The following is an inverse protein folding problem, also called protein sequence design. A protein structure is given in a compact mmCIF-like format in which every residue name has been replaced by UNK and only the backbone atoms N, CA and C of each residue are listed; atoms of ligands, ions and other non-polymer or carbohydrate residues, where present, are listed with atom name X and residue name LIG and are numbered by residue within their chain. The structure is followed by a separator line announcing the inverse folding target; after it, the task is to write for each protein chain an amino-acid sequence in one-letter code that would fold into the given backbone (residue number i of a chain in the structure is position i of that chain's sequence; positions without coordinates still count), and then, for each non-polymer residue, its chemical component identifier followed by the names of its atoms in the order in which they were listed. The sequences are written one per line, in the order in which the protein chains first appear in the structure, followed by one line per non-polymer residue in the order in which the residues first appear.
data_IF_526336073306
#
_entry.id   IF_526336073306
#
_cell.length_a   1.000
_cell.length_b   1.000
_cell.length_c   1.000
_cell.angle_alpha   90.00
_cell.angle_beta   90.00
_cell.angle_gamma   90.00
#
_symmetry.space_group_name_H-M   'P 1'
#
loop_
_entity.id
_entity.type
_entity.pdbx_description
1 polymer ?
#
# COMPACT_ATOMS: atom_id res chain seq x y z
N UNK A 1 17.52 22.71 -1.21
CA UNK A 1 16.17 23.78 -1.41
C UNK A 1 15.09 23.27 -1.88
N UNK A 2 15.51 22.89 -2.90
CA UNK A 2 13.73 22.07 -3.80
C UNK A 2 13.00 21.02 -2.72
N UNK A 3 13.75 20.13 -2.43
CA UNK A 3 12.63 19.69 -1.67
C UNK A 3 12.23 20.50 -0.40
N UNK A 4 12.29 20.94 0.20
CA UNK A 4 12.09 22.15 1.51
C UNK A 4 11.12 22.55 0.86
N UNK A 5 11.01 22.99 -0.45
CA UNK A 5 10.19 23.79 -0.72
C UNK A 5 9.05 23.11 -1.26
N UNK A 6 9.53 22.44 -2.01
CA UNK A 6 7.89 20.82 -2.13
C UNK A 6 7.58 20.97 -0.55
N UNK A 7 8.18 20.26 0.46
CA UNK A 7 7.31 19.63 1.45
C UNK A 7 6.94 21.20 2.29
N UNK A 8 7.39 22.08 2.15
CA UNK A 8 6.66 23.52 2.62
C UNK A 8 5.44 23.53 1.75
N UNK A 9 5.51 23.62 0.61
CA UNK A 9 4.51 24.29 -0.41
C UNK A 9 3.08 22.78 0.00
N UNK A 10 3.18 21.03 0.56
CA UNK A 10 2.72 20.24 0.38
C UNK A 10 1.84 20.80 2.04
N UNK A 11 2.61 21.37 3.08
CA UNK A 11 1.94 21.99 4.67
C UNK A 11 1.28 22.92 3.88
N UNK A 12 1.94 24.08 2.84
CA UNK A 12 0.61 25.02 2.95
C UNK A 12 -0.82 24.87 2.16
N UNK A 13 -0.47 23.84 1.12
CA UNK A 13 -1.18 23.26 0.47
C UNK A 13 -2.86 22.72 1.82
N UNK A 14 -1.81 22.14 2.57
CA UNK A 14 -2.62 21.26 3.98
C UNK A 14 -3.45 22.26 4.58
N UNK A 15 -2.42 23.22 4.92
CA UNK A 15 -3.12 24.61 5.76
C UNK A 15 -4.22 25.40 4.81
N UNK A 16 -3.91 26.28 3.93
CA UNK A 16 -5.03 26.66 3.17
C UNK A 16 -6.24 26.05 2.79
N UNK A 17 -6.32 24.49 2.55
CA UNK A 17 -7.06 23.48 2.57
C UNK A 17 -7.94 24.03 3.82
N UNK A 18 -7.20 23.37 4.94
CA UNK A 18 -8.07 24.16 6.01
C UNK A 18 -8.58 25.14 6.55
N UNK A 19 -7.84 26.21 7.08
CA UNK A 19 -8.44 27.63 7.02
C UNK A 19 -9.83 28.44 6.04
N UNK A 20 -9.15 27.73 4.67
CA UNK A 20 -9.65 28.94 3.23
C UNK A 20 -10.48 28.21 2.98
N UNK A 21 -9.92 26.84 2.24
CA UNK A 21 -11.00 26.44 1.08
C UNK A 21 -12.20 25.38 1.33
N UNK A 22 -11.62 24.74 2.74
CA UNK A 22 -13.47 24.10 3.01
C UNK A 22 -14.56 25.04 3.48
N UNK A 23 -14.41 25.89 3.46
CA UNK A 23 -14.73 27.49 4.05
C UNK A 23 -16.16 28.04 2.73
N UNK A 24 -15.22 27.42 1.22
CA UNK A 24 -16.36 27.70 0.22
C UNK A 24 -17.50 26.87 0.27
N UNK A 25 -18.90 27.67 0.19
CA UNK A 25 -19.57 26.83 -0.28
C UNK A 25 -20.23 25.94 -1.42
N UNK A 26 -19.72 25.87 -2.66
CA UNK A 26 -19.52 24.87 -3.30
C UNK A 26 -18.67 24.10 -3.57
N UNK A 27 -18.73 23.27 -3.61
CA UNK A 27 -17.88 21.70 -4.12
C UNK A 27 -17.24 21.59 -5.09
N UNK A 28 -17.52 21.93 -6.08
CA UNK A 28 -16.97 21.75 -7.20
C UNK A 28 -15.58 22.84 -7.21
N UNK A 29 -16.19 24.28 -6.87
CA UNK A 29 -14.93 25.04 -6.38
C UNK A 29 -13.56 24.65 -5.65
N UNK A 30 -14.49 24.10 -4.54
CA UNK A 30 -13.37 23.45 -3.32
C UNK A 30 -12.59 22.12 -3.60
N UNK A 31 -13.48 21.42 -5.06
CA UNK A 31 -12.64 20.18 -5.54
C UNK A 31 -11.30 21.01 -6.76
N UNK A 32 -11.92 21.53 -7.29
CA UNK A 32 -10.95 22.50 -7.87
C UNK A 32 -9.36 23.17 -7.52
N UNK A 33 -9.52 23.65 -6.00
CA UNK A 33 -9.01 24.28 -5.45
C UNK A 33 -8.16 23.24 -4.71
N UNK A 34 -8.68 22.01 -4.67
CA UNK A 34 -7.60 20.70 -4.00
C UNK A 34 -6.86 20.03 -5.11
N UNK A 35 -7.55 20.04 -5.73
CA UNK A 35 -7.22 18.40 -7.26
C UNK A 35 -5.88 19.26 -8.02
N UNK A 36 -6.12 20.88 -8.45
CA UNK A 36 -5.43 21.35 -9.22
C UNK A 36 -4.15 21.22 -8.12
N UNK A 37 -3.94 21.97 -7.42
CA UNK A 37 -2.54 21.80 -6.36
C UNK A 37 -1.79 20.59 -5.91
N UNK A 38 -2.76 19.31 -5.71
CA UNK A 38 -2.78 18.39 -5.48
C UNK A 38 -1.85 17.16 -6.60
N UNK A 39 -2.73 17.99 -8.00
CA UNK A 39 -1.84 16.81 -8.78
C UNK A 39 -0.16 17.61 -9.41
N UNK A 40 -0.43 19.10 -9.06
CA UNK A 40 1.11 19.93 -9.74
C UNK A 40 2.22 19.91 -8.54
N UNK A 41 1.58 19.47 -7.64
CA UNK A 41 2.57 19.22 -6.27
C UNK A 41 2.63 17.36 -6.20
N UNK A 42 2.20 16.46 -6.43
CA UNK A 42 2.52 15.32 -6.72
C UNK A 42 3.87 15.47 -7.73
N UNK A 43 3.42 16.32 -9.04
CA UNK A 43 4.07 15.75 -10.46
C UNK A 43 5.59 16.71 -10.01
N UNK A 44 5.22 17.60 -8.95
CA UNK A 44 6.89 18.37 -8.79
C UNK A 44 7.67 17.89 -7.77
N UNK A 45 6.96 16.56 -6.77
CA UNK A 45 7.76 15.90 -6.02
C UNK A 45 8.07 14.49 -6.68
N UNK A 46 7.44 14.28 -7.61
CA UNK A 46 7.86 12.90 -8.21
C UNK A 46 8.66 13.08 -9.50
N UNK A 47 9.04 14.44 -10.02
CA UNK A 47 9.37 14.79 -11.24
C UNK A 47 11.08 14.56 -11.82
N UNK A 48 11.99 14.61 -10.86
CA UNK A 48 12.90 14.16 -10.61
C UNK A 48 13.55 13.64 -9.59
N UNK A 49 12.71 12.19 -9.34
CA UNK A 49 13.02 10.74 -8.59
C UNK A 49 13.75 9.75 -9.33
N UNK A 50 14.75 8.92 -8.75
CA UNK A 50 15.31 8.20 -9.61
C UNK A 50 14.40 7.24 -9.82
N UNK A 51 14.24 6.57 -11.25
CA UNK A 51 13.60 5.46 -11.77
C UNK A 51 14.48 4.34 -11.23
N UNK A 52 13.65 3.52 -11.06
CA UNK A 52 13.79 2.09 -10.72
C UNK A 52 13.75 2.12 -8.87
N UNK A 53 13.52 3.11 -8.19
CA UNK A 53 13.43 3.07 -6.47
C UNK A 53 11.99 2.63 -6.31
N UNK A 54 12.38 1.97 -5.29
CA UNK A 54 10.91 1.65 -4.18
C UNK A 54 10.85 3.09 -3.57
N UNK A 55 12.15 4.16 -3.35
CA UNK A 55 11.53 4.92 -1.95
C UNK A 55 10.77 6.45 -3.03
N UNK A 56 11.29 6.19 -4.55
CA UNK A 56 10.20 6.82 -5.78
C UNK A 56 8.78 6.61 -5.32
N UNK A 57 8.89 5.41 -5.50
CA UNK A 57 7.35 4.34 -5.55
C UNK A 57 6.66 4.72 -4.23
N UNK A 58 7.12 5.16 -3.02
CA UNK A 58 6.69 5.08 -2.05
C UNK A 58 6.50 6.76 -2.06
N UNK A 59 7.52 7.61 -1.98
CA UNK A 59 7.03 8.83 -2.10
C UNK A 59 5.78 9.29 -3.03
N UNK A 60 5.60 8.68 -4.12
CA UNK A 60 4.48 9.08 -5.29
C UNK A 60 2.85 8.25 -4.33
N UNK A 61 3.16 7.43 -4.20
CA UNK A 61 2.10 6.42 -2.61
C UNK A 61 1.72 7.59 -1.83
N UNK A 62 2.29 8.03 -0.98
CA UNK A 62 1.97 9.35 -0.13
C UNK A 62 1.63 10.73 -0.69
N UNK A 63 2.10 10.80 -1.56
CA UNK A 63 1.57 11.90 -2.33
C UNK A 63 -0.14 11.76 -2.60
N UNK A 64 -0.30 10.43 -3.28
CA UNK A 64 -1.87 9.96 -3.46
C UNK A 64 -2.34 9.91 -2.27
N UNK A 65 -2.36 9.43 -1.38
CA UNK A 65 -2.96 9.16 -0.22
C UNK A 65 -3.34 10.65 0.62
N UNK A 66 -2.31 11.47 0.66
CA UNK A 66 -2.42 13.05 1.40
C UNK A 66 -3.44 13.88 0.28
N UNK A 67 -3.54 13.50 -1.36
CA UNK A 67 -4.59 14.05 -2.32
C UNK A 67 -5.91 13.28 -1.67
N UNK A 68 -6.08 12.06 -1.74
CA UNK A 68 -7.22 11.30 -1.53
C UNK A 68 -7.85 12.00 -0.14
N UNK A 69 -6.93 12.18 0.73
CA UNK A 69 -7.42 12.80 2.47
C UNK A 69 -7.89 13.96 1.76
N UNK A 70 -7.05 15.07 1.31
CA UNK A 70 -7.26 16.21 1.13
C UNK A 70 -8.85 16.31 0.35
N UNK A 71 -8.82 15.53 -0.93
CA UNK A 71 -10.44 15.50 -1.29
C UNK A 71 -11.38 15.24 -0.77
N UNK A 72 -11.45 13.75 0.24
CA UNK A 72 -12.21 13.50 1.04
C UNK A 72 -13.13 14.39 1.83
N UNK A 73 -11.70 15.36 2.89
CA UNK A 73 -12.32 15.99 4.19
C UNK A 73 -12.76 17.19 3.35
N UNK A 74 -12.23 17.85 2.33
CA UNK A 74 -12.67 19.25 1.78
C UNK A 74 -13.76 19.72 0.71
N UNK A 75 -13.78 18.63 0.39
CA UNK A 75 -15.09 18.04 -0.97
C UNK A 75 -16.30 17.58 -0.51
N UNK A 76 -15.89 16.41 0.16
CA UNK A 76 -17.19 15.64 0.64
C UNK A 76 -17.33 15.74 1.94
N UNK A 77 -16.28 16.33 2.82
CA UNK A 77 -17.11 16.22 4.69
C UNK A 77 -16.16 17.65 5.08
N UNK A 78 -16.50 18.81 4.59
CA UNK A 78 -15.64 19.98 5.08
C UNK A 78 -15.63 20.37 6.60
N UNK A 79 -16.92 19.64 7.04
CA UNK A 79 -17.19 20.00 8.69
C UNK A 79 -16.83 19.08 9.42
N UNK A 80 -16.09 17.67 9.01
CA UNK A 80 -15.25 16.34 9.85
C UNK A 80 -14.53 16.49 10.55
N UNK A 81 -13.67 18.07 10.33
CA UNK A 81 -13.01 17.95 11.65
C UNK A 81 -12.79 20.00 11.91
N UNK A 82 -13.19 20.07 13.09
CA UNK A 82 -13.69 21.52 13.06
C UNK A 82 -12.30 22.58 13.51
N UNK A 83 -11.25 21.32 14.37
CA UNK A 83 -10.04 21.95 14.83
C UNK A 83 -8.95 21.79 13.97
N UNK A 84 -7.73 22.03 14.13
CA UNK A 84 -6.31 21.41 13.41
C UNK A 84 -5.93 20.15 13.87
N UNK A 85 -5.80 20.35 15.04
CA UNK A 85 -5.60 18.97 15.95
C UNK A 85 -6.03 18.06 15.38
N UNK A 86 -6.84 17.62 14.98
CA UNK A 86 -7.55 16.26 14.74
C UNK A 86 -7.34 15.92 13.48
N UNK A 87 -7.09 17.32 12.41
CA UNK A 87 -6.90 17.21 11.36
C UNK A 87 -6.11 16.79 11.34
N UNK A 88 -5.01 17.53 11.14
CA UNK A 88 -3.59 16.80 11.30
C UNK A 88 -2.85 15.44 12.25
N UNK A 89 -3.38 15.40 13.05
CA UNK A 89 -3.25 13.79 13.95
C UNK A 89 -3.80 12.91 12.92
N UNK A 90 -4.96 12.99 12.44
CA UNK A 90 -5.10 11.64 11.17
C UNK A 90 -4.92 12.39 10.20
N UNK A 91 -4.27 13.11 9.68
CA UNK A 91 -3.27 13.03 8.28
C UNK A 91 -2.07 12.21 8.65
N UNK A 92 -1.42 12.85 9.87
CA UNK A 92 0.26 12.17 10.43
C UNK A 92 -0.25 10.65 10.70
N UNK A 93 -1.54 9.62 11.04
CA UNK A 93 -1.55 8.67 11.33
C UNK A 93 -1.81 7.64 9.95
N UNK A 94 -1.65 8.31 8.88
CA UNK A 94 -1.14 7.66 7.71
C UNK A 94 0.40 6.93 7.67
N UNK A 95 1.10 7.61 7.83
CA UNK A 95 2.65 7.70 8.14
C UNK A 95 2.98 6.58 9.01
N UNK A 96 1.85 6.59 10.61
CA UNK A 96 2.18 5.37 11.58
C UNK A 96 0.72 5.77 12.03
N UNK A 97 0.16 4.13 11.34
CA UNK A 97 -1.35 4.25 11.83
C UNK A 97 -1.11 3.02 13.07
N UNK A 98 -1.23 4.23 14.05
CA UNK A 98 -1.45 3.55 15.71
C UNK A 98 -2.70 2.76 16.09
N UNK A 99 -3.21 1.76 16.34
CA UNK A 99 -4.32 1.58 16.67
C UNK A 99 -4.30 0.59 18.17
N UNK A 100 -5.76 0.89 18.79
CA UNK A 100 -5.71 0.09 20.11
C UNK A 100 -5.52 -1.11 20.08
N UNK A 101 -4.41 -1.82 21.18
CA UNK A 101 -4.11 -3.38 21.81
C UNK A 101 -5.76 -3.96 22.09
N UNK A 102 -6.60 -4.98 21.79
CA UNK A 102 -7.49 -5.02 21.88
C UNK A 102 -7.13 -6.48 22.93
N UNK A 103 -8.19 -6.69 23.72
CA UNK A 103 -8.24 -7.84 24.99
C UNK A 103 -7.25 -9.48 24.28
N UNK A 104 -8.82 -9.72 23.15
CA UNK A 104 -8.41 -10.51 22.14
C UNK A 104 -7.11 -11.02 21.42
N UNK A 105 -6.77 -9.59 20.69
CA UNK A 105 -5.34 -9.46 20.19
C UNK A 105 -4.60 -9.90 21.33
N UNK A 106 -4.35 -9.40 22.35
CA UNK A 106 -2.84 -10.15 23.42
C UNK A 106 -3.32 -11.01 23.94
N UNK A 107 -4.19 -11.64 23.89
CA UNK A 107 -4.42 -13.26 24.38
C UNK A 107 -4.13 -14.00 22.97
N UNK A 108 -4.06 -13.86 21.83
CA UNK A 108 -4.10 -14.77 20.27
C UNK A 108 -2.53 -14.21 19.93
N UNK A 109 -1.88 -13.06 20.03
CA UNK A 109 -0.70 -13.00 19.75
C UNK A 109 0.25 -11.68 20.79
N UNK A 110 0.85 -12.41 21.85
CA UNK A 110 1.41 -11.49 22.90
C UNK A 110 2.56 -11.19 22.29
N UNK A 111 3.29 -10.17 22.85
CA UNK A 111 4.21 -9.45 22.27
C UNK A 111 5.75 -9.61 21.62
N UNK A 112 6.09 -10.75 22.49
CA UNK A 112 7.23 -11.42 22.01
C UNK A 112 7.02 -11.94 20.65
N UNK A 113 5.34 -12.59 20.07
CA UNK A 113 5.67 -12.61 18.83
C UNK A 113 6.08 -11.55 17.49
N UNK A 114 6.06 -10.39 17.72
CA UNK A 114 6.33 -9.16 16.56
C UNK A 114 7.72 -9.53 17.05
N UNK A 115 8.52 -9.43 18.08
CA UNK A 115 10.03 -9.78 18.09
C UNK A 115 10.58 -10.98 17.37
N UNK A 116 9.78 -11.77 17.80
CA UNK A 116 10.58 -13.08 16.86
C UNK A 116 9.86 -13.25 15.50
N UNK A 117 8.45 -12.78 15.19
CA UNK A 117 8.04 -12.44 13.83
C UNK A 117 9.26 -11.73 13.13
N UNK A 118 9.63 -10.41 13.83
CA UNK A 118 10.84 -9.36 13.29
C UNK A 118 12.29 -10.29 13.21
N UNK A 119 12.45 -10.88 14.25
CA UNK A 119 13.77 -11.96 13.77
C UNK A 119 13.97 -12.78 13.01
N UNK A 120 12.48 -14.17 12.47
CA UNK A 120 12.28 -14.86 11.67
C UNK A 120 12.29 -14.46 10.22
N UNK A 121 11.43 -12.91 9.78
CA UNK A 121 11.86 -12.24 8.75
C UNK A 121 13.20 -11.70 8.61
N UNK A 122 13.28 -10.91 9.69
CA UNK A 122 15.13 -10.54 8.74
C UNK A 122 15.89 -11.56 8.58
N UNK A 123 16.21 -12.49 9.25
CA UNK A 123 16.98 -13.85 9.02
C UNK A 123 16.40 -14.17 7.59
N UNK A 124 15.40 -14.73 7.42
CA UNK A 124 15.04 -15.90 6.52
C UNK A 124 14.96 -14.96 4.62
N UNK A 125 14.54 -13.40 4.70
CA UNK A 125 14.48 -12.47 4.05
C UNK A 125 16.12 -12.29 3.43
N UNK A 126 17.07 -12.26 4.59
CA UNK A 126 18.38 -11.95 4.16
C UNK A 126 18.96 -13.04 3.57
N UNK A 127 18.64 -14.22 4.54
CA UNK A 127 19.48 -15.32 3.55
C UNK A 127 18.49 -15.26 2.11
N UNK A 128 17.61 -15.69 2.03
CA UNK A 128 16.82 -15.86 0.84
C UNK A 128 17.05 -14.43 -0.12
N UNK A 129 17.20 -13.27 -0.36
CA UNK A 129 17.51 -12.18 -0.96
C UNK A 129 19.58 -12.56 -1.09
N UNK A 130 20.49 -12.77 -0.48
CA UNK A 130 21.67 -13.49 -1.08
C UNK A 130 21.42 -14.65 -1.85
N UNK A 131 20.35 -15.60 -1.49
CA UNK A 131 20.63 -16.65 -2.45
C UNK A 131 20.10 -16.22 -3.55
N UNK A 132 19.02 -15.34 -3.96
CA UNK A 132 18.50 -15.03 -5.03
C UNK A 132 19.86 -14.38 -5.95
N UNK A 133 20.43 -13.29 -5.20
CA UNK A 133 21.20 -12.68 -5.72
C UNK A 133 22.35 -13.50 -6.67
N UNK A 134 22.92 -14.87 -6.29
CA UNK A 134 23.52 -16.09 -6.94
C UNK A 134 23.40 -16.07 -8.18
N UNK A 135 21.96 -15.68 -8.50
CA UNK A 135 21.75 -16.33 -9.33
C UNK A 135 21.28 -15.66 -10.74
N UNK A 136 21.54 -16.42 -12.12
CA UNK A 136 21.60 -15.61 -13.05
C UNK A 136 20.13 -14.31 -13.27
N UNK A 137 20.63 -12.95 -13.64
CA UNK A 137 19.45 -12.07 -14.05
C UNK A 137 18.66 -12.21 -14.78
N UNK A 138 18.86 -13.10 -15.89
CA UNK A 138 17.77 -12.88 -17.01
C UNK A 138 16.61 -13.98 -16.47
N UNK A 139 16.85 -14.79 -15.37
CA UNK A 139 15.42 -16.12 -14.92
C UNK A 139 14.37 -15.15 -13.85
N UNK A 140 12.98 -15.62 -14.30
CA UNK A 140 12.16 -14.84 -14.36
C UNK A 140 11.58 -15.60 -12.83
N UNK A 141 11.96 -16.57 -12.43
CA UNK A 141 11.64 -17.37 -11.23
C UNK A 141 12.27 -16.47 -9.72
N UNK A 142 13.73 -16.33 -9.85
CA UNK A 142 14.15 -15.66 -9.28
C UNK A 142 14.20 -14.21 -8.82
N UNK A 143 13.59 -13.26 -9.90
CA UNK A 143 13.08 -11.98 -9.92
C UNK A 143 11.84 -11.92 -9.48
N UNK A 144 10.80 -13.15 -9.43
CA UNK A 144 9.05 -13.14 -8.71
C UNK A 144 10.29 -13.15 -7.23
N UNK A 145 10.78 -14.24 -7.24
CA UNK A 145 11.15 -14.70 -5.44
C UNK A 145 11.28 -13.14 -4.84
N UNK A 146 12.17 -12.37 -5.33
CA UNK A 146 12.69 -11.28 -4.95
C UNK A 146 12.11 -10.39 -5.06
N UNK A 147 10.98 -9.97 -5.38
CA UNK A 147 9.97 -9.70 -5.20
C UNK A 147 9.02 -9.82 -4.29
N UNK A 148 8.44 -11.20 -3.69
CA UNK A 148 7.85 -12.15 -2.12
C UNK A 148 9.19 -11.22 -1.18
N UNK A 149 10.54 -11.53 -1.37
CA UNK A 149 11.44 -11.10 -0.01
C UNK A 149 11.48 -9.64 0.04
N UNK A 150 11.07 -8.65 -1.10
CA UNK A 150 10.35 -7.33 -0.56
C UNK A 150 9.44 -7.40 -0.20
N UNK A 151 8.39 -7.96 -0.47
CA UNK A 151 7.14 -7.87 0.13
C UNK A 151 7.33 -8.31 1.59
N UNK A 152 8.14 -9.20 2.16
CA UNK A 152 8.16 -9.73 3.27
C UNK A 152 9.01 -8.71 4.20
N UNK A 153 9.86 -7.98 3.05
CA UNK A 153 10.79 -6.76 3.90
C UNK A 153 10.32 -5.57 4.57
N UNK A 154 9.11 -5.75 3.87
CA UNK A 154 8.03 -4.14 4.39
C UNK A 154 7.38 -4.24 5.83
N UNK A 155 6.87 -5.94 5.38
CA UNK A 155 6.15 -6.19 6.58
C UNK A 155 7.00 -6.59 8.14
N UNK A 156 8.34 -6.80 7.77
CA UNK A 156 9.35 -6.88 8.81
C UNK A 156 9.43 -5.43 9.66
N UNK A 157 9.37 -4.34 8.86
CA UNK A 157 9.73 -3.32 9.52
C UNK A 157 8.23 -3.11 10.11
N UNK A 158 7.35 -3.17 9.60
CA UNK A 158 5.67 -3.23 10.06
C UNK A 158 5.83 -4.05 11.41
N UNK A 159 6.13 -5.05 11.78
CA UNK A 159 6.00 -6.06 12.72
C UNK A 159 7.33 -5.35 14.11
N UNK A 160 8.31 -4.62 13.08
CA UNK A 160 9.14 -3.93 14.54
C UNK A 160 8.63 -2.88 15.01
N UNK A 161 8.09 -1.78 14.35
CA UNK A 161 7.51 -0.58 14.45
C UNK A 161 6.26 -1.28 15.75
N UNK A 162 5.02 -2.10 15.03
CA UNK A 162 4.60 -2.58 15.87
C UNK A 162 5.20 -3.28 17.84
N UNK A 163 5.88 -4.15 17.50
CA UNK A 163 6.67 -4.20 18.86
C UNK A 163 7.34 -3.09 19.84
N UNK A 164 7.43 -2.07 19.24
CA UNK A 164 8.27 -1.25 19.97
C UNK A 164 6.75 -0.03 20.48
N UNK A 165 6.40 0.22 19.51
CA UNK A 165 4.67 0.58 19.70
C UNK A 165 4.25 0.20 21.49
N UNK A 166 3.99 -1.13 21.26
CA UNK A 166 3.34 -1.88 22.10
C UNK A 166 4.27 -1.99 23.78
N UNK A 167 5.83 -1.99 23.35
CA UNK A 167 6.93 -1.83 24.51
C UNK A 167 6.42 -0.59 25.08
N UNK A 168 6.66 0.49 24.32
CA UNK A 168 6.44 1.84 25.08
C UNK A 168 5.37 2.42 26.01
N UNK A 169 4.52 2.26 24.74
CA UNK A 169 2.71 1.99 25.51
C UNK A 169 2.35 0.87 26.79
N UNK A 170 3.22 0.18 26.99
CA UNK A 170 2.41 -1.08 27.96
C UNK A 170 1.53 -1.46 27.39
N UNK A 171 1.88 -2.35 25.67
CA UNK A 171 0.55 -2.74 25.39
C UNK A 171 -0.61 -2.87 25.10
N UNK A 172 -0.76 -1.63 25.07
CA UNK A 172 -1.77 -0.60 24.55
C UNK A 172 -2.52 -0.11 23.46
N UNK A 173 -1.16 0.01 22.80
CA UNK A 173 -1.57 0.26 21.41
C UNK A 173 -0.33 -0.74 20.53
N UNK A 174 -0.81 -0.63 19.41
CA UNK A 174 -0.11 -1.39 18.28
C UNK A 174 -0.28 -0.54 16.57
N UNK A 175 1.27 -1.08 16.01
CA UNK A 175 0.64 -0.50 14.82
C UNK A 175 -0.25 -1.87 13.88
N UNK A 176 -0.97 -0.92 12.66
CA UNK A 176 -1.82 -1.42 11.99
C UNK A 176 -1.14 -2.91 11.00
N UNK A 177 -1.73 -3.70 10.97
CA UNK A 177 -1.15 -5.06 10.08
C UNK A 177 -1.89 -4.23 9.11
N UNK A 178 -0.94 -4.43 7.73
CA UNK A 178 -0.75 -3.76 6.43
C UNK A 178 -1.15 -5.60 5.79
N UNK A 179 -0.78 -6.96 6.27
CA UNK A 179 -0.51 -7.68 5.64
C UNK A 179 -1.04 -8.79 6.64
N UNK A 180 -2.47 -9.51 6.61
CA UNK A 180 -3.52 -10.38 7.45
C UNK A 180 -3.29 -11.77 6.64
N UNK A 181 -3.17 -12.69 6.30
CA UNK A 181 -2.86 -14.15 5.83
C UNK A 181 -3.37 -14.22 4.41
N UNK A 182 -3.17 -13.49 3.87
CA UNK A 182 -4.02 -12.95 2.40
C UNK A 182 -3.95 -14.44 1.94
N UNK A 183 -3.22 -15.36 1.77
CA UNK A 183 -3.45 -16.86 1.35
C UNK A 183 -4.55 -17.27 2.06
N UNK A 184 -5.01 -17.31 2.90
CA UNK A 184 -6.52 -17.80 3.80
C UNK A 184 -7.54 -16.72 2.99
N UNK A 185 -7.58 -16.07 1.91
CA UNK A 185 -8.62 -15.43 1.61
C UNK A 185 -9.38 -16.55 0.70
N UNK A 186 -11.22 -17.24 1.21
CA UNK A 186 -11.94 -17.04 0.46
C UNK A 186 -12.77 -17.10 -0.72
N UNK A 187 -12.57 -15.07 -0.35
CA UNK A 187 -13.42 -14.67 -1.47
C UNK A 187 -11.88 -13.33 -1.79
N UNK A 188 -12.02 -12.77 -3.09
CA UNK A 188 -11.35 -11.37 -3.63
C UNK A 188 -11.91 -10.26 -2.40
N UNK A 189 -13.30 -10.62 -2.18
CA UNK A 189 -13.85 -9.26 -1.14
C UNK A 189 -12.98 -9.44 0.23
N UNK A 190 -13.08 -10.76 0.81
CA UNK A 190 -12.11 -10.56 1.60
C UNK A 190 -10.65 -10.59 1.68
N UNK A 191 -9.82 -10.96 0.45
CA UNK A 191 -8.46 -10.38 0.28
C UNK A 191 -8.60 -9.25 0.08
N UNK A 192 -9.42 -8.37 -0.61
CA UNK A 192 -9.32 -6.90 -0.50
C UNK A 192 -9.70 -6.16 0.94
N UNK A 193 -10.44 -6.30 1.13
CA UNK A 193 -11.11 -5.87 1.97
C UNK A 193 -10.47 -5.84 3.46
N UNK A 194 -10.01 -7.16 3.93
CA UNK A 194 -10.05 -7.50 5.46
C UNK A 194 -8.43 -8.09 5.67
N UNK A 195 -7.39 -8.52 3.99
CA UNK A 195 -6.34 -9.51 4.53
C UNK A 195 -5.13 -8.91 3.70
N UNK A 196 -5.56 -7.93 2.37
CA UNK A 196 -4.42 -7.47 1.98
C UNK A 196 -4.42 -6.34 1.98
N UNK A 197 -3.32 -5.58 2.51
CA UNK A 197 -2.83 -3.96 2.69
C UNK A 197 -3.88 -2.97 3.52
N UNK A 198 -4.47 -3.74 4.87
CA UNK A 198 -5.23 -2.61 5.33
C UNK A 198 -5.25 -1.22 5.76
N UNK A 199 -3.59 -1.14 5.76
CA UNK A 199 -3.82 0.07 5.49
C UNK A 199 -4.23 0.98 4.06
N UNK A 200 -3.89 0.93 2.97
CA UNK A 200 -4.59 1.11 2.18
C UNK A 200 -6.42 1.04 2.07
N UNK A 201 -6.69 -0.04 2.22
CA UNK A 201 -7.88 -0.14 2.21
C UNK A 201 -8.60 0.38 3.09
N UNK A 202 -8.34 0.84 4.25
CA UNK A 202 -8.70 1.39 5.15
C UNK A 202 -8.93 2.90 4.78
N UNK A 203 -7.77 3.84 4.45
CA UNK A 203 -7.57 4.73 3.84
C UNK A 203 -8.55 5.23 2.62
N UNK A 204 -8.86 4.30 1.45
CA UNK A 204 -9.78 3.97 0.35
C UNK A 204 -11.42 4.05 0.78
N UNK A 205 -11.26 2.85 1.78
CA UNK A 205 -12.52 2.73 2.74
C UNK A 205 -13.19 4.22 2.90
N UNK A 206 -12.56 4.83 3.85
CA UNK A 206 -12.58 5.96 4.35
C UNK A 206 -13.05 6.90 3.77
N UNK A 207 -11.99 7.33 2.37
CA UNK A 207 -11.92 8.47 1.75
C UNK A 207 -12.90 8.18 0.58
N UNK A 208 -13.09 7.28 0.52
CA UNK A 208 -13.31 7.13 -1.65
C UNK A 208 -14.78 6.18 -0.97
N UNK A 209 -14.66 4.98 -0.64
CA UNK A 209 -15.97 4.08 -0.52
C UNK A 209 -16.83 4.87 0.50
N UNK A 210 -17.24 5.25 1.32
CA UNK A 210 -18.18 5.81 2.29
C UNK A 210 -18.89 6.69 1.82
N UNK A 211 -17.70 8.03 1.82
CA UNK A 211 -18.08 8.97 0.70
C UNK A 211 -19.16 8.82 -0.34
N UNK A 212 -18.00 8.14 -1.70
CA UNK A 212 -18.95 8.02 -2.75
C UNK A 212 -20.36 6.93 -2.56
N UNK A 213 -20.38 6.31 -1.86
CA UNK A 213 -21.51 5.35 -1.73
C UNK A 213 -22.58 6.35 -0.76
N UNK A 214 -22.47 6.94 -0.28
CA UNK A 214 -23.23 8.14 0.58
C UNK A 214 -24.04 9.03 -0.87
N UNK A 215 -23.42 8.86 -1.47
CA UNK A 215 -23.55 10.15 -2.97
C UNK A 215 -24.56 9.70 -3.45
N UNK A 216 -24.01 8.56 -4.06
CA UNK A 216 -24.01 7.21 -5.24
C UNK A 216 -25.98 6.65 -4.56
N UNK A 217 -25.64 6.50 -3.41
CA UNK A 217 -26.58 5.16 -2.85
C UNK A 217 -26.07 3.83 -3.53
N UNK A 218 -25.06 3.61 -4.10
CA UNK A 218 -24.54 2.82 -4.63
C UNK A 218 -23.13 1.98 -3.92
N UNK A 219 -23.02 0.86 -3.49
CA UNK A 219 -21.87 0.09 -2.90
C UNK A 219 -21.07 -0.21 -4.30
N UNK A 220 -21.59 -0.84 -5.25
CA UNK A 220 -21.32 -0.97 -6.53
C UNK A 220 -20.50 -0.10 -7.17
N UNK A 221 -20.82 1.04 -7.36
CA UNK A 221 -20.37 1.79 -8.21
C UNK A 221 -19.15 2.70 -6.81
N UNK A 222 -19.45 2.54 -5.97
CA UNK A 222 -18.21 3.02 -4.44
C UNK A 222 -17.22 2.02 -4.55
N UNK A 223 -17.48 0.61 -5.00
CA UNK A 223 -16.31 -0.36 -5.25
C UNK A 223 -15.49 0.19 -6.56
N UNK A 224 -16.23 0.25 -7.46
CA UNK A 224 -15.52 0.37 -9.11
C UNK A 224 -15.04 1.55 -9.05
N UNK A 225 -15.25 2.81 -8.17
CA UNK A 225 -14.34 4.08 -7.99
C UNK A 225 -13.33 3.49 -7.03
N UNK A 226 -13.31 2.93 -6.02
CA UNK A 226 -12.20 2.68 -5.15
C UNK A 226 -11.01 2.04 -6.31
N UNK A 227 -11.31 0.75 -6.69
CA UNK A 227 -10.54 0.16 -7.97
C UNK A 227 -9.92 1.11 -9.03
N UNK A 228 -10.88 1.58 -9.23
CA UNK A 228 -10.43 2.57 -10.72
C UNK A 228 -9.38 3.54 -10.19
N UNK A 229 -9.89 4.18 -9.02
CA UNK A 229 -8.70 5.28 -8.28
C UNK A 229 -7.20 4.34 -8.13
N UNK A 230 -7.37 2.99 -7.61
CA UNK A 230 -6.24 2.11 -7.31
C UNK A 230 -5.38 2.11 -8.34
N UNK A 231 -6.68 1.50 -9.29
CA UNK A 231 -5.41 1.78 -10.60
C UNK A 231 -4.72 2.89 -11.39
N UNK A 232 -5.23 3.95 -11.16
CA UNK A 232 -4.69 5.39 -11.52
C UNK A 232 -3.02 5.74 -10.61
N UNK A 233 -3.22 5.13 -9.22
CA UNK A 233 -2.16 5.64 -8.78
C UNK A 233 -1.52 4.01 -9.09
N UNK A 234 -1.38 2.92 -9.45
CA UNK A 234 -0.28 2.19 -10.04
C UNK A 234 -0.11 2.19 -11.86
N UNK A 235 -1.12 3.29 -12.27
CA UNK A 235 0.06 3.59 -13.24
C UNK A 235 1.38 4.27 -13.03
N UNK A 236 0.41 5.26 -12.10
CA UNK A 236 1.67 5.97 -11.56
C UNK A 236 2.96 5.88 -11.09
N UNK A 237 2.58 4.69 -10.68
CA UNK A 237 3.55 4.43 -9.59
C UNK A 237 4.70 3.38 -10.63
N UNK A 238 3.93 2.76 -11.84
CA UNK A 238 4.56 1.74 -12.89
C UNK A 238 5.62 2.83 -13.80
N UNK A 239 5.24 3.81 -13.79
CA UNK A 239 5.64 4.91 -15.10
C UNK A 239 6.76 5.26 -14.18
N UNK A 240 6.77 6.01 -12.69
CA UNK A 240 7.91 6.35 -11.59
C UNK A 240 9.09 5.44 -11.67
N UNK A 241 8.37 3.69 -11.98
CA UNK A 241 9.24 2.63 -11.96
C UNK A 241 9.80 2.66 -13.31
N UNK A 242 9.58 2.37 -14.43
CA UNK A 242 9.90 1.82 -15.34
C UNK A 242 10.06 2.95 -16.65
N UNK A 243 8.82 3.77 -16.76
CA UNK A 243 8.82 4.95 -17.69
C UNK A 243 8.34 4.05 -19.19
N UNK A 244 7.23 3.33 -18.66
CA UNK A 244 6.96 1.82 -19.57
C UNK A 244 5.19 2.02 -19.74
N UNK A 245 4.56 2.60 -20.72
CA UNK A 245 2.91 3.38 -20.92
C UNK A 245 2.43 1.66 -21.02
N UNK A 246 3.04 0.49 -21.22
CA UNK A 246 2.43 -0.82 -21.67
C UNK A 246 2.58 -1.48 -20.03
N UNK A 247 3.39 -1.38 -19.50
CA UNK A 247 3.18 -1.80 -17.76
C UNK A 247 2.68 -0.81 -17.29
N UNK A 248 2.32 0.01 -17.11
CA UNK A 248 1.13 1.08 -16.18
C UNK A 248 0.00 1.03 -16.80
N UNK A 249 -0.44 0.27 -18.06
CA UNK A 249 -1.57 0.23 -18.61
C UNK A 249 -1.93 -1.11 -17.99
N UNK A 250 -1.24 -1.77 -17.93
CA UNK A 250 -1.15 -3.56 -17.61
C UNK A 250 -1.33 -3.44 -15.55
N UNK A 251 -1.08 -2.52 -15.18
CA UNK A 251 -1.50 -2.34 -13.42
C UNK A 251 -2.85 -1.66 -13.51
N UNK A 252 -3.16 -0.88 -14.42
CA UNK A 252 -4.40 -0.68 -14.44
C UNK A 252 -5.07 -1.60 -14.49
N UNK A 253 -5.44 -2.29 -15.77
CA UNK A 253 -6.08 -3.29 -16.28
C UNK A 253 -6.17 -4.53 -14.63
N UNK A 254 -5.17 -4.60 -14.23
CA UNK A 254 -5.22 -5.38 -12.99
C UNK A 254 -6.50 -4.77 -12.20
N UNK A 255 -5.86 -3.43 -11.43
CA UNK A 255 -7.44 -3.68 -10.48
C UNK A 255 -8.99 -3.24 -11.27
N UNK A 256 -8.75 -3.26 -12.65
CA UNK A 256 -10.43 -3.45 -12.93
C UNK A 256 -10.77 -4.64 -13.06
N UNK A 257 -10.22 -5.38 -13.86
CA UNK A 257 -10.33 -6.61 -13.47
C UNK A 257 -10.53 -7.20 -11.99
N UNK A 258 -9.79 -7.10 -10.91
CA UNK A 258 -10.69 -7.15 -10.10
C UNK A 258 -11.29 -6.59 -9.11
N UNK A 259 -11.40 -5.33 -9.43
CA UNK A 259 -13.26 -4.42 -9.01
C UNK A 259 -14.14 -5.13 -9.76
N UNK A 260 -14.53 -5.19 -10.72
CA UNK A 260 -15.17 -6.07 -11.72
C UNK A 260 -15.82 -7.40 -11.13
N UNK A 261 -14.68 -8.13 -11.10
CA UNK A 261 -14.63 -9.58 -9.88
C UNK A 261 -15.23 -9.52 -8.80
N UNK A 262 -14.75 -8.59 -8.02
CA UNK A 262 -14.99 -8.22 -6.44
C UNK A 262 -16.95 -8.20 -6.60
N UNK A 263 -17.47 -7.26 -7.73
CA UNK A 263 -18.86 -7.10 -7.75
C UNK A 263 -19.36 -8.12 -8.57
N UNK A 264 -18.72 -9.04 -9.58
CA UNK A 264 -20.05 -10.08 -10.04
C UNK A 264 -19.67 -11.31 -8.29
N UNK A 265 -18.79 -11.26 -7.48
CA UNK A 265 -18.51 -12.18 -6.43
C UNK A 265 -19.82 -11.52 -5.22
N UNK A 266 -19.75 -10.55 -5.11
CA UNK A 266 -20.69 -10.04 -4.27
C UNK A 266 -22.24 -10.29 -4.66
N UNK A 267 -22.60 -10.01 -6.07
CA UNK A 267 -23.95 -10.39 -6.22
C UNK A 267 -24.19 -12.02 -6.86
N UNK A 268 -23.53 -13.03 -6.29
CA UNK A 268 -23.52 -14.28 -6.89
C UNK A 268 -24.37 -15.49 -5.79
N UNK A 269 -25.62 -15.68 -6.35
CA UNK A 269 -26.79 -15.68 -5.45
C UNK A 269 -26.75 -16.74 -4.95
N UNK A 270 -25.56 -17.36 -5.18
CA UNK A 270 -24.85 -19.32 -4.32
C UNK A 270 -23.55 -18.82 -3.23
N UNK A 271 -23.33 -19.64 -2.61
CA UNK A 271 -21.69 -19.61 -1.56
C UNK A 271 -21.30 -21.30 -2.06
N UNK A 272 -20.12 -20.83 -2.43
CA UNK A 272 -18.97 -22.03 -2.65
C UNK A 272 -18.84 -22.71 -1.63
N UNK A 273 -18.82 -23.84 -2.04
CA UNK A 273 -17.86 -24.57 -0.50
C UNK A 273 -16.11 -24.27 -0.54
N UNK A 274 -16.11 -24.37 1.12
CA UNK A 274 -15.18 -23.04 1.62
C UNK A 274 -13.76 -23.73 0.79
N UNK A 275 -13.75 -24.92 0.30
CA UNK A 275 -11.97 -25.29 -0.37
C UNK A 275 -12.55 -24.57 -1.81
N UNK A 276 -13.48 -24.63 -2.42
CA UNK A 276 -13.62 -24.27 -3.95
C UNK A 276 -13.37 -22.74 -3.76
N UNK A 277 -14.14 -21.90 -2.61
CA UNK A 277 -13.96 -20.53 -3.23
C UNK A 277 -12.59 -19.85 -2.70
N UNK A 278 -12.29 -20.96 -1.58
CA UNK A 278 -10.39 -20.62 -1.36
C UNK A 278 -9.34 -20.72 -2.64
N UNK A 279 -9.68 -22.01 -3.51
CA UNK A 279 -8.85 -22.31 -4.81
C UNK A 279 -9.24 -21.41 -6.05
N UNK A 280 -10.65 -21.26 -5.97
CA UNK A 280 -10.98 -19.77 -7.15
C UNK A 280 -10.12 -18.90 -6.68
N UNK A 281 -10.45 -18.29 -5.47
CA UNK A 281 -9.34 -17.02 -5.42
C UNK A 281 -7.92 -16.78 -5.45
N UNK A 282 -7.45 -18.38 -4.58
CA UNK A 282 -5.73 -18.56 -5.11
C UNK A 282 -5.40 -18.42 -6.54
N UNK A 283 -6.20 -19.43 -7.53
CA UNK A 283 -6.26 -18.86 -8.51
C UNK A 283 -6.18 -18.03 -10.00
N UNK A 284 -7.23 -17.54 -8.94
CA UNK A 284 -7.48 -16.21 -9.96
C UNK A 284 -6.53 -14.82 -9.38
N UNK A 285 -6.11 -14.84 -8.18
CA UNK A 285 -4.75 -13.93 -8.05
C UNK A 285 -3.58 -14.43 -8.61
N UNK A 286 -3.78 -15.64 -8.76
CA UNK A 286 -2.29 -16.11 -9.36
C UNK A 286 -2.16 -15.72 -11.08
N UNK A 287 -3.30 -15.99 -11.44
CA UNK A 287 -3.63 -15.71 -13.06
C UNK A 287 -3.65 -14.39 -13.24
N UNK A 288 -3.64 -13.59 -12.40
CA UNK A 288 -3.50 -11.65 -12.67
C UNK A 288 -2.40 -11.21 -12.03
N UNK A 289 -1.89 -12.09 -11.46
CA UNK A 289 -0.32 -11.08 -10.71
C UNK A 289 0.47 -10.41 -11.40
N UNK A 290 0.92 -11.27 -12.62
CA UNK A 290 1.80 -10.54 -13.47
C UNK A 290 1.56 -9.22 -14.19
N UNK A 291 0.16 -8.94 -14.24
CA UNK A 291 -0.33 -7.95 -14.70
C UNK A 291 -0.13 -6.33 -13.65
N UNK A 292 0.45 -6.81 -12.27
CA UNK A 292 0.60 -5.82 -11.40
C UNK A 292 2.07 -6.20 -11.24
N UNK A 293 2.61 -7.48 -10.53
CA UNK A 293 3.85 -7.78 -10.33
C UNK A 293 5.10 -7.57 -11.88
N UNK A 294 4.37 -7.74 -13.11
CA UNK A 294 4.87 -7.91 -14.21
C UNK A 294 6.00 -6.36 -14.49
N UNK A 295 5.49 -5.29 -13.38
CA UNK A 295 6.76 -3.69 -13.10
C UNK A 295 7.92 -4.62 -12.70
N UNK A 296 8.26 -5.11 -12.25
CA UNK A 296 9.07 -6.01 -11.10
C UNK A 296 10.22 -6.54 -12.18
N UNK A 297 9.30 -7.50 -13.17
CA UNK A 297 10.05 -8.23 -14.24
C UNK A 297 10.72 -7.40 -15.51
N UNK A 298 9.48 -6.37 -15.54
CA UNK A 298 10.33 -5.24 -16.47
C UNK A 298 11.13 -4.18 -15.99
N UNK A 299 11.40 -3.79 -14.73
CA UNK A 299 12.76 -3.22 -14.08
C UNK A 299 14.28 -3.46 -14.58
N UNK A 300 13.88 -4.70 -14.39
CA UNK A 300 15.09 -5.64 -15.02
C UNK A 300 15.80 -6.65 -13.71
N UNK A 301 16.83 -7.18 -13.81
CA UNK A 301 17.58 -7.62 -12.57
C UNK A 301 18.38 -6.77 -11.33
N UNK A 302 18.52 -5.44 -11.99
CA UNK A 302 19.48 -4.44 -11.29
C UNK A 302 18.47 -3.65 -10.43
N UNK A 303 17.55 -4.14 -10.71
CA UNK A 303 16.42 -3.25 -9.60
C UNK A 303 16.27 -3.63 -8.05
N UNK A 304 16.42 -5.29 -8.11
CA UNK A 304 17.07 -5.93 -7.43
C UNK A 304 17.55 -5.65 -6.26
N UNK A 305 18.91 -5.40 -6.51
CA UNK A 305 20.59 -5.04 -6.12
C UNK A 305 20.25 -3.58 -5.50
N UNK A 306 19.56 -2.12 -6.31
CA UNK A 306 19.36 -1.16 -6.02
C UNK A 306 18.47 -0.69 -5.39
N UNK A 307 17.69 -1.57 -4.60
CA UNK A 307 16.82 -1.56 -3.78
C UNK A 307 17.19 -2.35 -2.73
N UNK A 308 18.13 -2.96 -2.39
CA UNK A 308 18.40 -3.87 -1.06
C UNK A 308 17.84 -3.33 0.14
N UNK A 309 17.20 -4.45 0.66
CA UNK A 309 16.12 -4.57 1.70
C UNK A 309 16.88 -3.89 3.08
N UNK A 310 16.20 -2.97 4.17
CA UNK A 310 16.89 -2.56 5.14
C UNK A 310 17.36 -3.54 5.83
N UNK A 311 18.65 -2.74 6.47
CA UNK A 311 19.47 -3.68 6.74
C UNK A 311 20.71 -4.91 6.18
N UNK A 312 20.14 -4.99 4.65
CA UNK A 312 20.65 -6.03 4.19
C UNK A 312 22.13 -6.53 4.18
N UNK A 313 23.26 -5.36 4.41
CA UNK A 313 24.61 -5.49 4.33
C UNK A 313 25.11 -5.37 5.45
N UNK A 314 24.43 -5.34 6.68
CA UNK A 314 24.69 -5.17 7.89
C UNK A 314 25.64 -6.43 8.51
N UNK A 315 26.51 -5.99 9.17
CA UNK A 315 27.94 -7.02 9.89
C UNK A 315 27.35 -7.89 10.90
N UNK A 316 26.19 -7.91 11.68
CA UNK A 316 25.85 -8.27 12.72
C UNK A 316 24.51 -9.21 12.45
N UNK A 317 24.14 -9.32 11.05
CA UNK A 317 23.03 -10.36 10.80
C UNK A 317 23.85 -11.74 10.66
N UNK A 318 23.54 -12.48 11.22
CA UNK A 318 24.40 -13.74 10.39
C UNK A 318 24.48 -13.95 9.51
N UNK A 319 25.61 -14.03 8.52
CA UNK A 319 25.25 -14.95 6.80
C UNK A 319 25.57 -16.47 6.72
N UNK A 320 24.19 -16.84 6.84
CA UNK A 320 23.60 -18.12 6.58
C UNK A 320 24.22 -18.75 5.18
N UNK A 321 24.87 -20.23 4.85
CA UNK A 321 25.31 -20.46 3.57
C UNK A 321 24.14 -20.68 2.72
N UNK A 322 24.61 -19.80 1.17
CA UNK A 322 23.43 -20.21 0.86
C UNK A 322 23.60 -21.29 -0.41
N UNK A 323 22.64 -21.82 -1.29
CA UNK A 323 22.58 -23.12 -2.05
C UNK A 323 23.39 -22.59 -3.50
N UNK A 324 24.49 -23.08 -3.63
CA UNK A 324 25.31 -22.79 -5.16
C UNK A 324 24.30 -23.48 -6.51
N UNK A 325 22.87 -23.81 -6.29
CA UNK A 325 21.80 -23.88 -7.56
C UNK A 325 20.85 -22.86 -7.47
N UNK A 326 20.11 -22.40 -8.72
CA UNK A 326 18.88 -21.81 -8.67
C UNK A 326 17.53 -22.58 -8.44
N UNK A 327 16.60 -21.74 -7.93
CA UNK A 327 15.06 -22.16 -7.85
C UNK A 327 14.80 -22.40 -9.35
N UNK A 328 14.43 -23.06 -10.13
CA UNK A 328 13.43 -23.59 -11.46
C UNK A 328 11.94 -23.54 -11.23
#
# INVERSE_FOLDING_TARGET
MRSLLILTAWIAQVLICFYYVRLLPNASVRCIWVLAPCVILTYLTTYDLPQRSMSSMLLGTYCWFASIRLIHWIVMSPNHYNTLVPYVRRLLWMFLPVVSCTEDYRKQWPIHNDFLMSALKITINHWLYRWLLSCSGSDSYPRLLMFFTFAVTYTFFSDFVSGIIRLVTGDKYRHTTTINFPFLAHSLRDFWGRRYNQLVSSVFRESIFQPVRQCLSSATLASLIVFLVSGLLHVHLAWLAVHDLQVALAAMLFFVIHGVACVIEAHLPFRLPVLVSWLYTQIFLLLTASLQIGVFVKAGSDFFPDNAPLFFDQKWIPKLPVPNFCPK
#
